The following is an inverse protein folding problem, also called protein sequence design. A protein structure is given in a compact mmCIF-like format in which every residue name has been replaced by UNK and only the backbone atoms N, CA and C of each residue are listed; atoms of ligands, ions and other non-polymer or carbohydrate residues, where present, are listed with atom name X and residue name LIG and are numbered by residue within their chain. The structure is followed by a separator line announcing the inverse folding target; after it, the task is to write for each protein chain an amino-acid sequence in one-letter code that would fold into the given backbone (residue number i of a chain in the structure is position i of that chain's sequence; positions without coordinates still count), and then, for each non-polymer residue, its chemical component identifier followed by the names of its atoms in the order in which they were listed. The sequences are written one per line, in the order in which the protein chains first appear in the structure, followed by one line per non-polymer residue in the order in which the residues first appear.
data_IF_211800046434
#
_entry.id   IF_211800046434
#
_cell.length_a   1.000
_cell.length_b   1.000
_cell.length_c   1.000
_cell.angle_alpha   90.00
_cell.angle_beta   90.00
_cell.angle_gamma   90.00
#
_symmetry.space_group_name_H-M   'P 1'
#
loop_
_entity.id
_entity.type
_entity.pdbx_description
1 polymer ?
#
# COMPACT_ATOMS: atom_id res chain seq x y z
N UNK A 1 31.38 3.48 40.11
CA UNK A 1 31.14 3.14 38.72
C UNK A 1 30.57 3.47 38.24
N UNK A 2 30.19 4.92 37.75
CA UNK A 2 29.17 5.70 37.31
C UNK A 2 28.96 5.27 35.97
N UNK A 3 27.31 4.44 35.71
CA UNK A 3 27.08 4.33 34.55
C UNK A 3 26.83 5.53 33.70
N UNK A 4 27.75 5.41 32.22
CA UNK A 4 27.44 6.62 31.26
C UNK A 4 26.11 6.33 30.37
N UNK A 5 24.91 6.73 30.98
CA UNK A 5 24.23 7.37 29.91
C UNK A 5 24.75 8.02 28.69
N UNK A 6 24.48 6.73 27.67
CA UNK A 6 24.69 7.59 26.17
C UNK A 6 23.34 8.11 25.70
N UNK A 7 23.45 8.95 26.10
CA UNK A 7 22.32 9.74 25.10
C UNK A 7 22.45 9.85 23.80
N UNK A 8 22.50 9.21 22.49
CA UNK A 8 22.37 9.28 21.68
C UNK A 8 21.42 10.39 21.17
N UNK A 9 21.25 11.31 21.53
CA UNK A 9 20.71 12.13 19.74
C UNK A 9 21.08 11.74 18.75
N UNK A 10 20.67 11.33 18.04
CA UNK A 10 20.81 11.29 16.34
C UNK A 10 20.76 12.70 15.63
N UNK A 11 21.43 12.87 15.11
CA UNK A 11 21.33 13.74 14.88
C UNK A 11 20.48 14.00 12.98
N UNK A 12 19.85 12.78 13.16
CA UNK A 12 18.83 12.70 12.23
C UNK A 12 16.78 13.43 12.90
N UNK A 13 17.17 13.55 14.35
CA UNK A 13 15.79 13.83 14.82
C UNK A 13 15.05 15.89 14.56
N UNK A 14 16.22 16.31 13.76
CA UNK A 14 15.97 17.83 13.64
C UNK A 14 15.54 17.50 11.65
N UNK A 15 15.48 16.51 11.34
CA UNK A 15 15.01 16.41 10.04
C UNK A 15 13.71 15.53 10.13
N UNK A 16 13.15 14.76 11.37
CA UNK A 16 11.99 14.31 11.76
C UNK A 16 11.35 15.11 11.69
N UNK A 17 11.06 16.48 12.12
CA UNK A 17 10.74 17.74 12.00
C UNK A 17 9.97 17.85 10.82
N UNK A 18 10.57 17.85 9.87
CA UNK A 18 10.76 18.57 8.53
C UNK A 18 10.37 17.12 7.33
N UNK A 19 9.87 15.95 7.61
CA UNK A 19 9.63 14.78 7.14
C UNK A 19 7.90 14.87 6.96
N UNK A 20 7.35 14.31 6.35
CA UNK A 20 5.93 14.19 6.22
C UNK A 20 5.66 13.14 6.98
N UNK A 21 4.34 12.81 6.97
CA UNK A 21 3.60 11.55 7.87
C UNK A 21 4.31 10.53 7.45
N UNK A 22 4.50 10.14 6.02
CA UNK A 22 5.21 9.20 5.68
C UNK A 22 6.21 9.27 5.83
N UNK A 23 7.20 10.05 5.83
CA UNK A 23 8.87 9.38 6.34
C UNK A 23 8.81 9.09 7.86
N UNK A 24 7.74 9.75 8.60
CA UNK A 24 7.57 9.07 9.78
C UNK A 24 7.40 7.85 10.29
N UNK A 25 6.41 7.55 9.49
CA UNK A 25 5.85 5.64 9.64
C UNK A 25 6.36 4.73 8.59
N UNK A 26 7.43 5.64 8.06
CA UNK A 26 8.30 4.49 7.29
C UNK A 26 9.41 4.37 8.01
N UNK A 27 10.16 5.25 8.76
CA UNK A 27 11.21 5.53 10.41
C UNK A 27 10.29 4.22 11.26
N UNK A 28 9.30 4.68 11.89
CA UNK A 28 8.91 3.34 12.51
C UNK A 28 8.67 1.92 12.19
N UNK A 29 8.36 2.22 11.03
CA UNK A 29 8.26 0.36 10.83
C UNK A 29 10.17 -0.48 10.81
N UNK A 30 10.86 0.56 10.00
CA UNK A 30 12.37 0.31 10.03
C UNK A 30 13.04 0.32 11.60
N UNK A 31 12.53 1.37 12.43
CA UNK A 31 13.19 1.08 13.87
C UNK A 31 12.35 -0.34 14.56
N UNK A 32 11.49 -0.93 14.08
CA UNK A 32 10.83 -1.90 15.06
C UNK A 32 11.05 -3.38 13.69
N UNK A 33 11.72 -3.34 12.84
CA UNK A 33 12.14 -4.30 12.20
C UNK A 33 10.53 -4.83 11.41
N UNK A 34 9.38 -3.81 11.01
CA UNK A 34 8.34 -4.38 10.32
C UNK A 34 8.10 -4.51 9.36
N UNK A 35 8.11 -6.30 9.18
CA UNK A 35 8.00 -6.42 7.49
C UNK A 35 6.78 -5.97 6.72
N UNK A 36 7.12 -5.47 5.06
CA UNK A 36 6.01 -4.88 4.00
C UNK A 36 5.84 -5.45 3.19
N UNK A 37 4.70 -5.63 1.86
CA UNK A 37 4.54 -6.03 0.78
C UNK A 37 3.36 -5.32 0.73
N UNK A 38 3.69 -4.87 -0.87
CA UNK A 38 2.25 -4.28 -2.06
C UNK A 38 1.65 -5.11 -2.70
N UNK A 39 0.72 -4.78 -3.22
CA UNK A 39 -0.08 -5.43 -4.71
C UNK A 39 -1.08 -4.01 -4.55
N UNK A 40 -0.41 -3.67 -6.03
CA UNK A 40 -0.85 -2.35 -6.88
C UNK A 40 -1.75 -3.07 -8.00
N UNK A 41 -2.70 -2.21 -8.13
CA UNK A 41 -3.33 -1.97 -9.45
C UNK A 41 -3.49 -0.95 -10.10
N UNK A 42 -4.04 0.25 -10.04
CA UNK A 42 -4.18 1.76 -10.46
C UNK A 42 -2.96 2.55 -9.99
N UNK A 43 -2.42 2.38 -9.08
CA UNK A 43 -0.83 2.72 -8.86
C UNK A 43 0.17 2.53 -9.91
N UNK A 44 -0.08 1.46 -10.17
CA UNK A 44 0.67 0.67 -11.57
C UNK A 44 2.07 0.53 -10.81
N UNK A 45 2.75 0.65 -9.71
CA UNK A 45 4.09 0.41 -8.83
C UNK A 45 4.62 1.51 -8.25
N UNK A 46 3.34 2.91 -8.48
CA UNK A 46 4.04 4.35 -7.63
C UNK A 46 4.26 4.40 -6.36
N UNK A 47 3.25 2.98 -5.70
CA UNK A 47 3.15 3.04 -4.04
C UNK A 47 4.98 2.15 -3.78
N UNK A 48 5.18 1.20 -4.73
CA UNK A 48 6.35 0.50 -4.07
C UNK A 48 7.81 1.29 -4.15
N UNK A 49 7.50 2.33 -5.44
CA UNK A 49 8.13 3.22 -6.07
C UNK A 49 8.57 4.33 -4.79
N UNK A 50 7.71 4.90 -4.49
CA UNK A 50 7.80 6.01 -3.21
C UNK A 50 8.16 5.03 -2.41
N UNK A 51 7.79 3.80 -1.91
CA UNK A 51 8.76 3.06 -0.88
C UNK A 51 9.71 2.76 -1.01
N UNK A 52 10.43 2.25 -1.80
CA UNK A 52 11.79 1.60 -2.12
C UNK A 52 12.68 3.19 -2.68
N UNK A 53 12.46 4.28 -2.76
CA UNK A 53 12.82 5.42 -2.63
C UNK A 53 13.31 5.56 -1.17
N UNK A 54 13.16 5.30 0.15
CA UNK A 54 13.36 5.30 1.32
C UNK A 54 14.26 4.59 1.38
N UNK A 55 15.77 5.32 2.02
CA UNK A 55 16.76 4.76 2.69
C UNK A 55 16.71 3.68 3.58
N UNK A 56 17.68 2.55 3.92
CA UNK A 56 16.84 1.56 4.69
C UNK A 56 15.92 0.46 4.35
N UNK A 57 15.05 0.93 3.55
CA UNK A 57 13.56 0.29 3.05
C UNK A 57 13.80 -1.15 2.68
N UNK A 58 15.18 -1.63 2.39
CA UNK A 58 15.41 -2.75 1.72
C UNK A 58 15.07 -4.10 2.96
N UNK A 59 15.35 -3.28 4.31
CA UNK A 59 15.27 -4.37 5.69
C UNK A 59 14.09 -5.06 5.76
N UNK A 60 13.05 -3.96 4.89
CA UNK A 60 11.58 -4.55 5.64
C UNK A 60 10.54 -4.87 4.55
N UNK A 61 11.01 -4.45 3.65
CA UNK A 61 10.15 -4.35 1.85
C UNK A 61 10.43 -5.61 1.65
N UNK A 62 9.40 -6.77 1.62
CA UNK A 62 9.79 -7.71 1.07
C UNK A 62 9.54 -8.37 -0.36
N UNK A 63 8.34 -7.72 -0.86
CA UNK A 63 8.26 -7.67 -2.13
C UNK A 63 5.81 -6.84 -2.62
N UNK A 64 6.87 -6.66 -3.89
CA UNK A 64 5.50 -5.89 -4.75
C UNK A 64 5.29 -6.51 -5.75
N UNK A 65 3.94 -6.44 -5.83
CA UNK A 65 2.48 -7.03 -7.16
C UNK A 65 2.41 -6.21 -7.91
N UNK A 66 2.38 -6.09 -9.49
CA UNK A 66 1.44 -5.39 -10.12
C UNK A 66 0.56 -6.25 -10.65
N UNK A 67 -0.53 -6.41 -10.09
CA UNK A 67 -1.97 -7.11 -10.88
C UNK A 67 -3.11 -6.07 -11.03
N UNK A 68 -2.55 -5.69 -12.65
CA UNK A 68 -3.26 -4.66 -13.01
C UNK A 68 -4.51 -5.16 -14.03
N UNK A 69 -4.39 -6.12 -14.57
CA UNK A 69 -5.79 -7.34 -14.62
C UNK A 69 -6.02 -8.31 -13.92
N UNK A 70 -7.49 -8.37 -14.03
CA UNK A 70 -7.85 -9.51 -13.46
C UNK A 70 -7.59 -10.73 -13.11
N UNK A 71 -6.91 -11.28 -14.45
CA UNK A 71 -6.33 -12.52 -14.49
C UNK A 71 -4.84 -12.04 -13.58
N UNK A 72 -4.36 -11.27 -13.67
CA UNK A 72 -3.38 -10.96 -12.78
C UNK A 72 -3.45 -11.08 -11.43
N UNK A 73 -4.66 -10.56 -10.80
CA UNK A 73 -5.33 -10.61 -9.70
C UNK A 73 -5.83 -12.23 -9.14
N UNK A 74 -6.49 -12.82 -10.23
CA UNK A 74 -6.37 -13.95 -9.75
C UNK A 74 -4.96 -15.17 -9.69
N UNK A 75 -4.12 -15.33 -10.80
CA UNK A 75 -3.31 -15.71 -10.67
C UNK A 75 -2.12 -15.61 -9.54
N UNK A 76 -1.76 -14.16 -9.68
CA UNK A 76 -0.73 -14.11 -8.46
C UNK A 76 -1.26 -13.97 -7.31
N UNK A 77 -2.47 -13.21 -7.09
CA UNK A 77 -2.68 -12.95 -6.08
C UNK A 77 -3.82 -13.79 -5.03
N UNK A 78 -4.37 -14.82 -5.96
CA UNK A 78 -5.59 -15.74 -5.62
C UNK A 78 -6.67 -14.71 -5.14
N UNK A 79 -7.00 -14.00 -6.03
CA UNK A 79 -8.45 -13.39 -5.64
C UNK A 79 -9.85 -14.35 -6.76
N UNK A 80 -10.76 -14.04 -5.54
CA UNK A 80 -11.63 -14.96 -6.01
C UNK A 80 -12.64 -14.15 -7.44
N UNK A 81 -12.68 -15.00 -8.75
CA UNK A 81 -13.19 -15.19 -9.29
C UNK A 81 -14.84 -14.62 -9.35
N UNK A 82 -15.28 -15.50 -8.53
CA UNK A 82 -16.25 -15.05 -7.89
C UNK A 82 -16.86 -14.13 -7.26
N UNK A 83 -16.03 -13.23 -6.40
CA UNK A 83 -15.78 -11.54 -5.73
C UNK A 83 -15.41 -11.11 -7.02
N UNK A 84 -14.88 -11.12 -8.09
CA UNK A 84 -14.26 -10.26 -9.35
C UNK A 84 -15.36 -10.02 -10.38
N UNK A 85 -16.22 -11.00 -10.50
CA UNK A 85 -17.92 -11.20 -10.94
C UNK A 85 -19.11 -10.51 -10.66
N UNK A 86 -18.93 -10.51 -9.33
CA UNK A 86 -20.01 -9.63 -8.14
C UNK A 86 -19.44 -8.63 -7.84
N UNK A 87 -18.45 -8.00 -7.63
CA UNK A 87 -18.15 -6.51 -7.38
C UNK A 87 -17.65 -6.15 -7.69
N UNK A 88 -16.68 -6.42 -9.49
CA UNK A 88 -15.44 -5.98 -10.09
C UNK A 88 -14.12 -5.78 -9.34
N UNK A 89 -13.25 -5.14 -10.08
CA UNK A 89 -12.18 -5.25 -9.99
C UNK A 89 -11.66 -3.95 -8.75
N UNK A 90 -12.50 -2.84 -8.87
CA UNK A 90 -12.24 -1.76 -7.91
C UNK A 90 -13.61 -1.85 -6.94
N UNK A 91 -13.07 -2.25 -6.09
CA UNK A 91 -14.25 -2.61 -5.22
C UNK A 91 -13.50 -3.07 -3.84
N UNK A 92 -14.15 -2.22 -2.40
CA UNK A 92 -13.90 -3.01 -1.20
C UNK A 92 -13.11 -4.63 -0.68
N UNK A 93 -14.24 -5.08 -1.93
CA UNK A 93 -13.93 -6.82 -1.54
C UNK A 93 -12.31 -7.12 -2.07
N UNK A 94 -12.55 -7.06 -3.07
CA UNK A 94 -11.38 -6.71 -4.27
C UNK A 94 -9.93 -6.54 -3.39
N UNK A 95 -9.94 -5.36 -3.03
CA UNK A 95 -9.01 -4.19 -1.97
C UNK A 95 -8.51 -5.66 -0.48
N UNK A 96 -9.45 -6.18 -0.18
CA UNK A 96 -9.47 -6.68 1.08
C UNK A 96 -8.88 -8.00 0.51
N UNK A 97 -8.55 -8.30 -0.28
CA UNK A 97 -8.66 -9.71 -0.99
C UNK A 97 -7.51 -9.76 -1.44
N UNK A 98 -7.03 -8.60 -2.46
CA UNK A 98 -5.19 -8.62 -2.77
C UNK A 98 -4.95 -8.29 -1.17
N UNK A 99 -5.09 -7.47 -0.53
CA UNK A 99 -4.13 -7.80 0.62
C UNK A 99 -4.09 -8.35 1.88
N UNK A 100 -5.28 -9.25 1.91
CA UNK A 100 -5.20 -10.38 2.63
C UNK A 100 -4.02 -11.39 1.94
N UNK A 101 -4.11 -11.96 0.79
CA UNK A 101 -3.79 -12.95 0.24
C UNK A 101 -2.55 -12.61 0.16
N UNK A 102 -1.87 -11.37 -0.15
CA UNK A 102 -0.27 -10.81 -0.16
C UNK A 102 0.14 -11.13 1.25
N UNK A 103 -0.53 -10.98 2.70
CA UNK A 103 -0.03 -11.18 3.85
C UNK A 103 0.12 -12.69 3.82
N UNK A 104 -1.13 -13.58 3.54
CA UNK A 104 -0.47 -15.24 3.11
C UNK A 104 1.08 -15.71 2.79
N UNK A 105 1.06 -14.70 1.52
CA UNK A 105 1.91 -15.16 0.69
C UNK A 105 3.30 -14.59 1.07
N UNK A 106 3.35 -13.59 1.48
CA UNK A 106 4.52 -12.87 1.43
C UNK A 106 5.06 -13.11 3.26
N UNK A 107 4.11 -13.63 3.90
CA UNK A 107 4.11 -13.62 5.20
C UNK A 107 5.11 -12.48 6.01
N UNK A 108 4.48 -11.12 5.48
CA UNK A 108 5.00 -10.16 5.99
C UNK A 108 3.89 -9.45 7.07
N UNK A 109 4.38 -8.46 7.99
CA UNK A 109 3.72 -8.16 9.20
C UNK A 109 2.40 -7.27 8.97
N UNK A 110 2.61 -6.20 7.90
CA UNK A 110 1.97 -5.41 7.18
C UNK A 110 2.39 -5.68 5.20
N UNK A 111 0.68 -5.66 5.16
CA UNK A 111 0.75 -5.65 3.48
C UNK A 111 0.14 -4.25 3.10
N UNK A 112 0.08 -3.79 2.01
CA UNK A 112 -0.66 -2.74 0.85
C UNK A 112 -1.07 -3.59 0.22
N UNK A 113 -2.53 -2.34 0.14
CA UNK A 113 -3.33 -3.02 -1.60
C UNK A 113 -3.80 -1.71 -1.88
N UNK A 114 -3.61 -1.33 -3.48
CA UNK A 114 -4.62 0.13 -4.07
C UNK A 114 -5.06 -0.92 -5.02
N UNK A 115 -6.31 -0.73 -5.17
CA UNK A 115 -7.38 -0.58 -6.54
C UNK A 115 -8.30 0.62 -6.93
N UNK A 116 -8.49 1.15 -8.18
CA UNK A 116 -9.22 2.27 -8.38
C UNK A 116 -9.65 2.80 -9.81
N UNK A 117 -10.12 3.93 -9.74
CA UNK A 117 -9.97 4.12 -11.73
C UNK A 117 -9.59 5.92 -11.46
N UNK A 118 -8.27 5.30 -11.87
CA UNK A 118 -6.81 6.45 -11.90
C UNK A 118 -7.34 7.66 -13.22
N UNK A 119 -8.50 7.16 -14.30
CA UNK A 119 -8.70 7.61 -14.79
C UNK A 119 -7.32 7.96 -15.77
N UNK A 120 -7.55 8.62 -17.46
CA UNK A 120 -8.36 9.87 -17.50
C UNK A 120 -9.75 8.77 -18.12
N UNK A 121 -9.87 7.78 -18.72
CA UNK A 121 -10.98 7.29 -19.09
C UNK A 121 -11.27 6.12 -18.04
N UNK A 122 -12.24 5.28 -18.01
CA UNK A 122 -12.67 4.02 -17.42
C UNK A 122 -13.43 3.99 -16.51
N UNK A 123 -14.30 5.45 -16.11
CA UNK A 123 -14.56 5.61 -15.34
C UNK A 123 -16.56 5.12 -15.53
N UNK A 124 -17.04 4.91 -14.49
CA UNK A 124 -18.80 4.64 -14.73
C UNK A 124 -19.53 5.71 -13.59
N UNK A 125 -20.86 5.29 -13.74
CA UNK A 125 -21.42 6.52 -12.66
C UNK A 125 -21.52 5.90 -11.07
N UNK A 126 -21.56 4.55 -10.75
CA UNK A 126 -20.82 3.92 -9.79
C UNK A 126 -19.41 3.77 -9.36
N UNK A 127 -18.82 3.88 -10.39
CA UNK A 127 -17.47 3.69 -9.72
C UNK A 127 -16.77 4.85 -10.97
N UNK A 128 -16.86 6.20 -11.00
CA UNK A 128 -16.13 7.37 -11.14
C UNK A 128 -14.89 7.15 -11.12
N UNK A 129 -13.86 8.24 -12.01
CA UNK A 129 -12.48 8.36 -11.97
C UNK A 129 -12.09 8.92 -10.75
N UNK A 130 -11.24 8.81 -10.36
CA UNK A 130 -11.12 9.15 -9.01
C UNK A 130 -11.54 8.21 -7.49
N UNK A 131 -11.85 7.30 -7.66
CA UNK A 131 -12.70 6.17 -6.90
C UNK A 131 -11.37 5.57 -6.51
N UNK A 132 -10.81 5.44 -5.63
CA UNK A 132 -9.77 4.03 -5.43
C UNK A 132 -10.11 3.77 -3.97
N UNK A 133 -9.83 2.54 -3.47
CA UNK A 133 -9.53 1.33 -2.79
C UNK A 133 -8.32 1.28 -1.96
N UNK A 134 -7.81 1.94 -0.71
CA UNK A 134 -6.86 1.48 -0.18
C UNK A 134 -6.99 0.25 0.93
N UNK A 135 -6.09 -0.51 1.02
CA UNK A 135 -6.21 -2.02 1.98
C UNK A 135 -4.84 -2.01 2.63
N UNK A 136 -5.04 -1.86 4.04
CA UNK A 136 -4.05 -2.44 5.09
C UNK A 136 -4.64 -3.64 5.71
N UNK A 137 -3.33 -4.76 5.71
CA UNK A 137 -4.18 -6.00 6.39
C UNK A 137 -2.42 -6.25 7.30
N UNK A 138 -2.63 -6.10 8.84
CA UNK A 138 -1.86 -6.42 9.74
C UNK A 138 -2.48 -7.29 10.34
N UNK A 139 -1.67 -8.29 11.27
CA UNK A 139 -2.15 -9.62 12.12
C UNK A 139 -3.53 -9.84 11.74
N UNK A 140 -3.68 -10.11 10.44
CA UNK A 140 -5.19 -10.55 10.00
C UNK A 140 -6.31 -9.97 9.47
N UNK A 141 -5.78 -8.60 10.25
CA UNK A 141 -7.46 -7.95 10.32
C UNK A 141 -7.20 -7.06 9.37
N UNK A 142 -8.12 -6.44 8.56
CA UNK A 142 -8.15 -5.94 6.90
C UNK A 142 -8.85 -4.40 7.43
N UNK A 143 -7.93 -3.59 7.19
CA UNK A 143 -8.69 -2.05 6.83
C UNK A 143 -8.88 -1.79 5.45
N UNK A 144 -9.91 -1.26 5.20
CA UNK A 144 -10.17 -0.43 3.53
C UNK A 144 -10.59 0.47 3.75
N UNK A 145 -10.09 1.36 3.45
CA UNK A 145 -10.75 3.20 3.09
C UNK A 145 -11.04 3.08 1.46
N UNK A 146 -12.17 4.06 1.22
CA UNK A 146 -12.69 4.28 -0.12
C UNK A 146 -12.15 6.03 0.24
N UNK A 147 -11.41 6.49 -1.10
CA UNK A 147 -10.97 7.56 -1.45
C UNK A 147 -11.57 7.84 -2.62
N UNK A 148 -12.45 9.33 -2.27
CA UNK A 148 -12.55 9.84 -3.76
C UNK A 148 -11.72 11.01 -4.13
N UNK A 149 -11.25 11.10 -5.20
CA UNK A 149 -10.32 12.22 -5.66
C UNK A 149 -11.00 13.02 -7.13
N UNK A 150 -10.69 13.89 -7.08
CA UNK A 150 -10.77 15.33 -8.07
C UNK A 150 -10.93 14.37 -9.54
N UNK A 151 -11.86 14.36 -10.31
CA UNK A 151 -11.31 13.69 -11.79
C UNK A 151 -10.87 14.37 -13.15
N UNK A 152 -10.45 15.69 -12.12
CA UNK A 152 -9.29 16.22 -13.01
C UNK A 152 -8.24 16.67 -12.77
N UNK A 153 -7.68 15.75 -11.59
CA UNK A 153 -6.50 15.20 -11.27
C UNK A 153 -5.56 14.19 -12.18
N UNK A 154 -4.62 14.77 -12.56
CA UNK A 154 -4.10 13.48 -13.27
C UNK A 154 -3.64 11.97 -12.93
N UNK A 155 -3.87 11.24 -13.29
CA UNK A 155 -3.71 9.92 -13.08
C UNK A 155 -2.22 9.50 -11.58
N UNK A 156 -0.92 10.06 -11.74
CA UNK A 156 -0.10 10.12 -11.03
C UNK A 156 -0.65 10.86 -9.61
N UNK A 157 -1.37 11.93 -9.68
CA UNK A 157 -2.00 12.25 -8.45
C UNK A 157 -3.31 11.56 -7.56
N UNK A 158 -3.91 11.20 -8.49
CA UNK A 158 -4.84 9.88 -7.74
C UNK A 158 -4.33 8.75 -7.43
#
# INVERSE_FOLDING_TARGET
MPKRSLSFVSPYNKYIYLMGIESKTIQYLLDNDISIATAESCTGGLLAAKLTAQSGISQIYQSGFITYSNEAKIKNLKVSPSTLKKYGAVSRQVCSQMCFNLQKMTKSQITFSTTGVAGPGGGTKLKPVGLVYVGVCYQKNIYVEQLKFKSTLSRIQI
#
